data_IF_193710476742
#
_entry.id   IF_193710476742
#
_cell.length_a   1.000
_cell.length_b   1.000
_cell.length_c   1.000
_cell.angle_alpha   90.00
_cell.angle_beta   90.00
_cell.angle_gamma   90.00
#
_symmetry.space_group_name_H-M   'P 1'
#
loop_
_entity.id
_entity.type
_entity.pdbx_description
1 polymer ?
#
# COMPACT_ATOMS: atom_id res chain seq x y z
N UNK A 1 -37.57 14.61 -2.54
CA UNK A 1 -37.03 15.19 -4.02
C UNK A 1 -35.88 15.23 -3.45
N UNK A 2 -34.36 14.81 -3.40
CA UNK A 2 -34.21 14.00 -4.51
C UNK A 2 -32.57 14.05 -4.23
N UNK A 3 -31.55 13.08 -4.19
CA UNK A 3 -30.73 12.72 -4.23
C UNK A 3 -29.81 11.45 -4.41
N UNK A 4 -30.70 10.61 -5.27
CA UNK A 4 -31.10 9.16 -5.75
C UNK A 4 -29.91 9.39 -6.95
N UNK A 5 -29.29 9.11 -6.91
CA UNK A 5 -28.62 8.70 -8.53
C UNK A 5 -27.10 9.00 -8.25
N UNK A 6 -26.16 8.69 -7.93
CA UNK A 6 -24.90 8.54 -8.27
C UNK A 6 -24.40 6.74 -7.51
N UNK A 7 -25.00 5.88 -7.52
CA UNK A 7 -25.02 4.28 -6.98
C UNK A 7 -25.26 3.37 -7.77
N UNK A 8 -25.05 3.72 -9.46
CA UNK A 8 -26.15 3.09 -9.93
C UNK A 8 -25.05 2.36 -11.86
N UNK A 9 -23.66 2.94 -11.47
CA UNK A 9 -23.02 2.73 -12.85
C UNK A 9 -21.64 1.87 -12.87
N UNK A 10 -21.63 1.08 -11.60
CA UNK A 10 -20.44 0.16 -11.37
C UNK A 10 -20.93 -0.89 -10.66
N UNK A 11 -21.87 -1.33 -10.20
CA UNK A 11 -22.33 -2.92 -9.66
C UNK A 11 -22.69 -3.51 -10.65
N UNK A 12 -22.04 -4.69 -11.05
CA UNK A 12 -22.28 -5.69 -11.20
C UNK A 12 -21.37 -6.96 -10.73
N UNK A 13 -21.23 -7.89 -10.02
CA UNK A 13 -20.15 -8.50 -9.52
C UNK A 13 -19.58 -8.89 -8.23
N UNK A 14 -20.16 -10.26 -7.61
CA UNK A 14 -19.88 -10.49 -6.22
C UNK A 14 -20.12 -9.90 -4.92
N UNK A 15 -21.33 -10.61 -5.19
CA UNK A 15 -21.79 -11.27 -3.48
C UNK A 15 -21.70 -12.50 -3.76
N UNK A 16 -21.63 -13.12 -2.27
CA UNK A 16 -21.28 -14.59 -1.58
C UNK A 16 -19.71 -14.88 -2.11
N UNK A 17 -19.46 -14.82 -0.43
CA UNK A 17 -19.36 -15.93 0.48
C UNK A 17 -19.03 -15.34 2.07
N UNK A 18 -19.78 -15.63 2.67
CA UNK A 18 -19.26 -15.73 4.22
C UNK A 18 -18.81 -17.59 4.47
N UNK A 19 -17.79 -18.01 5.41
CA UNK A 19 -17.72 -18.87 6.13
C UNK A 19 -16.52 -18.28 7.21
N UNK A 20 -16.84 -18.61 8.12
CA UNK A 20 -16.11 -18.99 9.83
C UNK A 20 -15.07 -19.39 9.38
N UNK A 21 -13.86 -18.69 10.29
CA UNK A 21 -12.67 -19.90 11.24
C UNK A 21 -12.33 -19.11 12.19
N UNK A 22 -12.69 -19.17 13.51
CA UNK A 22 -11.92 -19.31 14.71
C UNK A 22 -10.88 -20.08 15.05
N UNK A 23 -9.47 -19.64 15.46
CA UNK A 23 -8.73 -20.42 16.98
C UNK A 23 -7.46 -19.62 17.09
N UNK A 24 -7.46 -18.99 18.11
CA UNK A 24 -6.19 -19.21 19.25
C UNK A 24 -5.10 -18.81 19.01
N UNK A 25 -4.50 -17.52 19.45
CA UNK A 25 -3.19 -17.38 19.98
C UNK A 25 -2.68 -18.10 21.51
N UNK A 26 -1.45 -18.59 20.67
CA UNK A 26 -0.84 -19.01 22.48
C UNK A 26 0.82 -18.24 22.32
N UNK A 27 0.96 -17.84 23.74
CA UNK A 27 1.95 -16.49 24.19
C UNK A 27 3.24 -17.36 23.74
N UNK A 28 4.08 -16.27 23.53
CA UNK A 28 5.54 -16.92 23.74
C UNK A 28 6.45 -15.10 24.87
N UNK A 29 6.94 -16.15 25.81
CA UNK A 29 7.37 -15.76 26.91
C UNK A 29 8.96 -14.87 26.65
N UNK A 30 8.88 -13.70 27.58
CA UNK A 30 10.20 -12.56 27.68
C UNK A 30 11.69 -13.46 27.95
N UNK A 31 12.95 -12.41 27.23
CA UNK A 31 14.00 -13.05 28.05
C UNK A 31 14.87 -11.41 27.68
N UNK A 32 14.99 -10.53 28.31
CA UNK A 32 15.61 -9.33 28.87
C UNK A 32 16.98 -9.26 29.34
N UNK A 33 18.11 -9.08 28.64
CA UNK A 33 19.67 -9.11 29.50
C UNK A 33 20.03 -7.30 28.58
N UNK A 34 20.12 -6.50 29.97
CA UNK A 34 20.67 -5.34 30.01
C UNK A 34 22.59 -5.41 30.25
N UNK A 35 23.01 -4.54 29.32
CA UNK A 35 24.20 -4.15 29.67
C UNK A 35 24.65 -3.02 29.28
N UNK A 36 24.73 -1.81 29.56
CA UNK A 36 25.36 -0.47 29.53
C UNK A 36 27.08 -0.24 29.62
N UNK A 37 27.37 0.93 28.43
CA UNK A 37 28.11 1.47 28.19
C UNK A 37 29.53 1.74 28.59
N UNK A 38 30.54 2.63 28.41
CA UNK A 38 30.85 3.78 27.67
C UNK A 38 31.61 3.75 25.91
N UNK A 39 31.40 5.09 26.24
CA UNK A 39 31.72 6.15 24.43
C UNK A 39 33.09 6.43 24.25
N UNK A 40 33.06 6.47 22.80
CA UNK A 40 33.95 7.43 21.80
C UNK A 40 34.04 7.38 20.82
N UNK A 41 33.53 8.79 20.05
CA UNK A 41 33.97 9.51 18.90
C UNK A 41 33.75 8.59 17.36
N UNK A 42 32.66 9.87 17.16
CA UNK A 42 32.74 10.13 15.18
C UNK A 42 33.50 9.09 14.54
N UNK A 43 32.34 8.33 13.55
CA UNK A 43 32.37 7.99 12.21
C UNK A 43 31.91 7.69 11.68
N UNK A 44 31.03 7.55 10.43
CA UNK A 44 30.53 6.47 9.99
C UNK A 44 28.57 6.94 10.14
N UNK A 45 28.09 7.82 9.61
CA UNK A 45 26.59 7.55 9.48
C UNK A 45 26.28 7.41 8.05
N UNK A 46 27.27 6.55 7.07
CA UNK A 46 26.85 6.30 6.07
C UNK A 46 26.75 4.41 5.72
N UNK A 47 26.27 3.90 6.55
CA UNK A 47 26.17 2.60 6.15
C UNK A 47 24.49 1.93 7.36
N UNK A 48 23.37 1.75 6.49
CA UNK A 48 22.24 1.49 7.13
C UNK A 48 21.25 1.40 5.87
N UNK A 49 21.36 0.79 4.40
CA UNK A 49 20.68 0.99 3.58
C UNK A 49 20.97 -1.08 2.60
N UNK A 50 22.02 -1.68 3.43
CA UNK A 50 22.45 -3.06 3.02
C UNK A 50 22.33 -3.89 4.39
N UNK A 51 20.71 -4.08 4.83
CA UNK A 51 20.93 -5.15 5.54
C UNK A 51 19.99 -6.28 4.11
N UNK A 52 20.85 -6.96 3.61
CA UNK A 52 20.69 -7.87 2.34
C UNK A 52 19.45 -8.25 2.57
N UNK A 53 18.23 -7.65 1.46
CA UNK A 53 17.54 -8.09 1.01
C UNK A 53 17.75 -9.29 0.03
N UNK A 54 17.09 -10.91 -0.20
CA UNK A 54 17.72 -11.97 -0.73
C UNK A 54 16.81 -11.43 -1.76
N UNK A 55 17.66 -11.33 -2.85
CA UNK A 55 16.68 -11.01 -4.25
C UNK A 55 15.95 -11.74 -5.04
N UNK A 56 16.09 -12.88 -4.93
CA UNK A 56 15.48 -14.53 -5.55
C UNK A 56 14.39 -14.52 -4.93
N UNK A 57 13.60 -13.53 -3.83
CA UNK A 57 12.41 -13.96 -3.56
C UNK A 57 11.08 -12.59 -3.60
N UNK A 58 11.35 -11.27 -3.83
CA UNK A 58 10.52 -10.67 -3.88
C UNK A 58 9.77 -10.42 -5.40
N UNK A 59 10.94 -9.92 -6.59
CA UNK A 59 10.80 -9.82 -7.62
C UNK A 59 9.67 -11.11 -8.34
N UNK A 60 10.03 -12.34 -7.89
CA UNK A 60 9.71 -13.85 -7.80
C UNK A 60 7.85 -13.48 -7.80
N UNK A 61 7.60 -13.55 -6.20
CA UNK A 61 6.39 -13.00 -5.69
C UNK A 61 5.58 -11.61 -5.93
N UNK A 62 6.41 -10.60 -6.98
CA UNK A 62 5.67 -9.41 -7.44
C UNK A 62 5.24 -9.89 -8.94
N UNK A 63 6.17 -10.38 -9.73
CA UNK A 63 5.84 -11.47 -11.01
C UNK A 63 4.81 -12.18 -11.07
N UNK A 64 4.72 -13.10 -9.73
CA UNK A 64 3.35 -14.62 -9.44
C UNK A 64 2.20 -13.32 -9.17
N UNK A 65 1.98 -12.36 -8.52
CA UNK A 65 0.91 -11.56 -8.38
C UNK A 65 0.35 -10.82 -9.38
N UNK A 66 1.20 -10.00 -10.16
CA UNK A 66 1.10 -9.70 -11.66
C UNK A 66 0.30 -10.75 -12.40
N UNK A 67 1.07 -12.05 -12.38
CA UNK A 67 0.42 -13.10 -13.02
C UNK A 67 -1.24 -13.56 -13.13
N UNK A 68 -1.07 -14.02 -11.97
CA UNK A 68 -2.70 -14.08 -10.74
C UNK A 68 -3.36 -12.85 -11.29
N UNK A 69 -3.32 -11.76 -10.55
CA UNK A 69 -4.52 -10.50 -11.27
C UNK A 69 -4.87 -10.81 -12.76
N UNK A 70 -3.65 -10.78 -13.59
CA UNK A 70 -3.94 -11.13 -15.25
C UNK A 70 -4.73 -11.86 -15.70
N UNK A 71 -4.26 -13.62 -15.02
CA UNK A 71 -4.97 -14.14 -15.47
C UNK A 71 -6.91 -14.13 -14.88
N UNK A 72 -6.76 -13.65 -13.67
CA UNK A 72 -7.73 -13.79 -13.06
C UNK A 72 -8.80 -12.77 -13.80
N UNK A 73 -8.32 -11.59 -14.25
CA UNK A 73 -9.50 -10.63 -15.38
C UNK A 73 -9.58 -11.22 -17.05
N UNK A 74 -8.36 -11.91 -17.26
CA UNK A 74 -8.44 -12.75 -18.68
C UNK A 74 -9.62 -13.71 -18.92
N UNK A 75 -9.65 -14.60 -17.71
CA UNK A 75 -10.68 -15.71 -17.05
C UNK A 75 -12.19 -15.04 -17.37
N UNK A 76 -12.35 -14.14 -17.01
CA UNK A 76 -14.10 -13.25 -17.06
C UNK A 76 -13.58 -11.83 -18.54
N UNK A 77 -12.76 -12.98 -19.12
CA UNK A 77 -12.82 -11.34 -20.50
C UNK A 77 -12.94 -9.74 -20.32
N UNK A 78 -12.58 -9.94 -19.18
CA UNK A 78 -12.62 -8.17 -18.43
C UNK A 78 -11.45 -7.11 -19.10
N UNK A 79 -10.72 -7.80 -19.75
CA UNK A 79 -9.43 -6.85 -20.40
C UNK A 79 -10.50 -5.54 -21.28
N UNK A 80 -11.34 -6.11 -22.02
CA UNK A 80 -12.05 -4.94 -22.80
C UNK A 80 -12.41 -4.21 -21.87
N UNK A 81 -12.35 -3.64 -20.98
CA UNK A 81 -12.58 -3.09 -19.87
C UNK A 81 -11.90 -2.12 -18.91
N UNK A 82 -10.70 -2.91 -19.36
CA UNK A 82 -9.10 -2.07 -18.75
C UNK A 82 -8.44 -1.55 -19.41
N UNK A 83 -9.15 -0.48 -19.73
CA UNK A 83 -8.45 0.68 -20.73
C UNK A 83 -7.76 2.01 -19.48
N UNK A 84 -7.48 2.79 -19.90
CA UNK A 84 -6.43 3.62 -19.27
C UNK A 84 -7.52 4.66 -18.22
N UNK A 85 -8.23 4.60 -18.61
CA UNK A 85 -9.18 5.78 -18.19
C UNK A 85 -9.85 5.27 -17.01
N UNK A 86 -10.49 3.68 -17.76
CA UNK A 86 -11.44 2.69 -16.59
C UNK A 86 -10.22 2.48 -15.70
N UNK A 87 -9.04 1.61 -15.71
CA UNK A 87 -8.22 1.69 -14.28
C UNK A 87 -8.04 2.65 -13.60
N UNK A 88 -7.88 4.01 -14.18
CA UNK A 88 -7.27 5.38 -13.61
C UNK A 88 -8.62 5.34 -12.97
N UNK A 89 -9.70 5.16 -13.24
CA UNK A 89 -11.28 5.68 -12.35
C UNK A 89 -11.57 4.65 -10.97
N UNK A 90 -11.65 3.52 -11.52
CA UNK A 90 -10.92 2.54 -10.60
C UNK A 90 -10.29 2.36 -9.80
N UNK A 91 -9.02 2.67 -10.12
CA UNK A 91 -8.10 3.20 -8.52
C UNK A 91 -8.08 4.43 -7.38
N UNK A 92 -9.46 5.59 -8.44
CA UNK A 92 -9.96 6.43 -7.45
C UNK A 92 -11.03 6.08 -6.68
N UNK A 93 -11.46 4.95 -6.95
CA UNK A 93 -12.71 5.02 -6.27
C UNK A 93 -12.45 3.68 -5.02
N UNK A 94 -11.14 2.98 -5.67
CA UNK A 94 -10.92 2.13 -4.54
C UNK A 94 -10.03 2.96 -3.22
N UNK A 95 -9.39 3.71 -3.80
CA UNK A 95 -9.24 5.00 -2.79
C UNK A 95 -9.91 5.63 -2.14
N UNK A 96 -11.29 5.77 -2.11
CA UNK A 96 -12.27 6.60 -2.27
C UNK A 96 -12.70 5.47 -0.76
N UNK A 97 -12.86 4.46 -1.14
CA UNK A 97 -13.29 3.20 -0.10
C UNK A 97 -13.04 3.03 0.56
N UNK A 98 -11.25 3.20 0.79
CA UNK A 98 -10.04 2.78 1.85
C UNK A 98 -10.29 3.80 2.50
N UNK A 99 -10.61 5.23 1.68
CA UNK A 99 -10.74 6.66 2.77
C UNK A 99 -12.05 6.78 3.32
N UNK A 100 -13.05 6.40 3.11
CA UNK A 100 -14.66 6.04 3.95
C UNK A 100 -14.22 5.19 5.07
N UNK A 101 -13.38 4.00 5.69
CA UNK A 101 -12.96 3.59 6.57
C UNK A 101 -12.27 4.95 8.13
N UNK A 102 -12.11 6.03 7.19
CA UNK A 102 -11.59 6.65 7.74
C UNK A 102 -12.25 8.09 8.61
N UNK A 103 -13.34 8.24 7.05
CA UNK A 103 -14.27 9.48 7.59
C UNK A 103 -15.13 9.69 8.80
N UNK A 104 -14.84 10.94 9.21
CA UNK A 104 -15.78 11.11 10.06
C UNK A 104 -15.47 10.44 11.80
N UNK A 105 -14.07 10.05 11.10
CA UNK A 105 -13.48 9.57 13.16
C UNK A 105 -12.88 10.46 13.13
N UNK A 106 -12.55 10.52 14.93
CA UNK A 106 -11.36 11.10 15.62
C UNK A 106 -10.51 10.15 15.43
N UNK A 107 -9.43 10.85 15.85
CA UNK A 107 -7.92 9.79 16.28
C UNK A 107 -7.75 9.03 17.17
N UNK A 108 -8.76 9.35 18.06
CA UNK A 108 -9.04 8.63 19.67
C UNK A 108 -10.27 6.99 18.87
N UNK A 109 -10.84 7.42 17.94
CA UNK A 109 -11.34 6.38 17.39
C UNK A 109 -10.43 5.20 16.41
N UNK A 110 -9.72 5.69 15.72
CA UNK A 110 -8.95 5.51 14.43
C UNK A 110 -8.84 3.48 15.24
N UNK A 111 -7.87 3.79 16.14
CA UNK A 111 -7.58 2.37 16.74
C UNK A 111 -9.13 1.06 16.80
N UNK A 112 -9.93 1.83 16.71
CA UNK A 112 -11.32 0.89 16.81
C UNK A 112 -11.45 0.71 14.96
N UNK A 113 -11.03 1.12 13.95
CA UNK A 113 -11.30 0.33 12.68
C UNK A 113 -10.82 -1.03 12.22
N UNK A 114 -11.94 -2.24 11.69
CA UNK A 114 -11.37 -3.21 11.27
C UNK A 114 -9.94 -3.00 10.22
N UNK A 115 -9.36 -4.14 10.96
CA UNK A 115 -8.10 -4.30 9.84
C UNK A 115 -8.47 -5.02 8.83
N UNK A 116 -9.46 -6.03 8.97
CA UNK A 116 -9.37 -6.74 7.58
C UNK A 116 -10.24 -5.93 6.78
N UNK A 117 -11.33 -5.10 7.21
CA UNK A 117 -11.73 -3.83 6.11
C UNK A 117 -10.29 -3.00 5.24
N UNK A 118 -9.45 -2.81 6.53
CA UNK A 118 -8.16 -2.18 5.48
C UNK A 118 -7.41 -2.80 4.36
N UNK A 119 -7.60 -4.06 4.91
CA UNK A 119 -6.70 -4.86 4.35
C UNK A 119 -7.10 -4.83 2.86
N UNK A 120 -8.59 -5.54 2.70
CA UNK A 120 -9.00 -5.23 1.55
C UNK A 120 -9.47 -4.41 0.71
N UNK A 121 -9.93 -2.98 1.25
CA UNK A 121 -9.45 -1.49 0.64
C UNK A 121 -8.14 -1.32 0.15
N UNK A 122 -7.29 -1.80 0.84
CA UNK A 122 -5.56 -1.07 0.62
C UNK A 122 -5.14 -2.63 -0.45
N UNK A 123 -5.77 -3.45 -0.73
CA UNK A 123 -5.93 -4.71 -1.94
C UNK A 123 -5.98 -4.10 -3.02
N UNK A 124 -7.26 -3.43 -2.95
CA UNK A 124 -7.99 -3.40 -4.20
C UNK A 124 -7.17 -1.82 -4.32
N UNK A 125 -7.13 -0.95 -3.54
CA UNK A 125 -5.90 0.11 -4.18
C UNK A 125 -4.77 -0.33 -5.27
N UNK A 126 -3.93 -1.74 -4.59
CA UNK A 126 -2.76 -2.30 -5.23
C UNK A 126 -3.10 -2.70 -6.19
N UNK A 127 -4.31 -3.67 -6.35
CA UNK A 127 -4.39 -4.25 -7.42
C UNK A 127 -4.96 -3.33 -8.61
N UNK A 128 -5.80 -2.43 -8.69
CA UNK A 128 -5.56 -1.27 -9.52
C UNK A 128 -4.47 -0.87 -10.46
N UNK A 129 -3.94 -0.33 -8.83
CA UNK A 129 -2.18 0.12 -9.26
C UNK A 129 -1.45 -0.90 -10.48
N UNK A 130 -1.22 -2.24 -9.41
CA UNK A 130 -0.84 -2.86 -10.71
C UNK A 130 -1.25 -3.61 -12.12
N UNK A 131 -2.30 -3.28 -12.17
CA UNK A 131 -3.31 -3.17 -13.67
C UNK A 131 -2.90 -2.14 -14.56
N UNK A 132 -2.61 -1.17 -14.01
CA UNK A 132 -2.17 0.25 -14.25
C UNK A 132 -0.52 0.01 -14.87
N UNK A 133 0.17 -0.83 -13.63
CA UNK A 133 1.66 -0.65 -14.03
C UNK A 133 2.10 -1.59 -15.05
N UNK A 134 1.22 -2.47 -15.09
CA UNK A 134 1.13 -3.92 -16.22
C UNK A 134 0.88 -3.15 -17.73
N UNK A 135 -0.18 -2.12 -17.79
CA UNK A 135 -0.74 -1.76 -18.60
C UNK A 135 0.24 -0.78 -19.68
N UNK A 136 1.62 -0.25 -18.66
CA UNK A 136 2.05 0.60 -19.11
C UNK A 136 3.34 -0.15 -19.00
N UNK A 137 4.03 -1.20 -18.93
CA UNK A 137 4.67 -1.91 -18.87
C UNK A 137 5.65 -1.05 -17.94
N UNK A 138 5.05 -1.09 -16.52
CA UNK A 138 5.93 0.03 -15.55
C UNK A 138 6.45 -1.11 -14.10
N UNK A 139 7.91 -1.07 -14.27
CA UNK A 139 8.57 -1.74 -12.86
C UNK A 139 7.73 -0.97 -12.02
N UNK A 140 6.77 -1.29 -10.79
CA UNK A 140 6.81 -0.99 -9.75
C UNK A 140 7.83 -0.24 -8.73
N UNK A 141 9.01 -1.35 -8.41
CA UNK A 141 9.77 -1.42 -7.43
C UNK A 141 10.74 0.10 -8.23
N UNK A 142 11.11 -0.03 -9.40
CA UNK A 142 11.58 0.71 -10.30
C UNK A 142 11.17 2.40 -10.01
N UNK A 143 9.82 2.58 -10.45
CA UNK A 143 9.28 3.89 -10.38
C UNK A 143 8.74 4.53 -8.99
N UNK A 144 9.06 3.51 -8.01
CA UNK A 144 8.72 3.96 -6.43
C UNK A 144 10.19 4.13 -6.29
N UNK A 145 11.28 3.47 -6.41
CA UNK A 145 12.86 4.06 -5.94
C UNK A 145 13.33 5.35 -6.65
N UNK A 146 12.86 5.57 -7.93
CA UNK A 146 13.20 6.59 -8.56
C UNK A 146 12.39 8.15 -8.08
N UNK A 147 11.61 7.99 -7.62
CA UNK A 147 10.65 8.60 -7.09
C UNK A 147 10.95 9.22 -5.57
N UNK A 148 11.33 8.39 -4.72
CA UNK A 148 12.22 8.24 -3.45
C UNK A 148 13.39 9.28 -3.72
N UNK A 149 14.18 8.93 -4.87
CA UNK A 149 15.46 9.85 -4.93
C UNK A 149 15.16 11.03 -4.94
N UNK A 150 14.34 11.20 -5.95
CA UNK A 150 13.95 12.46 -6.48
C UNK A 150 13.43 13.76 -5.50
N UNK A 151 11.95 12.50 -4.59
CA UNK A 151 11.74 13.36 -3.37
C UNK A 151 12.99 13.56 -2.02
N UNK A 152 14.13 12.79 -1.94
CA UNK A 152 15.10 13.05 -1.09
C UNK A 152 15.79 14.26 -1.04
N UNK A 153 15.95 14.30 -2.94
CA UNK A 153 16.79 15.91 -3.65
C UNK A 153 16.00 16.89 -2.68
N UNK A 154 14.67 16.78 -2.97
CA UNK A 154 13.67 17.91 -2.66
C UNK A 154 13.26 18.10 -1.09
N UNK A 155 13.76 16.99 -0.37
CA UNK A 155 13.27 17.18 1.10
C UNK A 155 14.51 16.60 1.77
N UNK A 156 15.90 17.27 1.71
CA UNK A 156 17.14 17.21 2.16
C UNK A 156 16.86 16.27 3.96
N UNK A 157 17.51 15.64 4.33
CA UNK A 157 16.93 15.10 5.86
C UNK A 157 17.58 16.15 6.54
N UNK A 158 18.50 17.01 6.44
CA UNK A 158 18.80 18.35 7.40
C UNK A 158 17.97 18.81 7.31
N UNK A 159 17.13 19.50 6.24
CA UNK A 159 16.10 20.65 6.38
C UNK A 159 14.54 20.10 6.59
N UNK A 160 14.34 19.09 6.28
CA UNK A 160 12.84 18.33 6.34
C UNK A 160 12.77 17.47 7.50
N UNK A 161 13.66 17.14 8.32
CA UNK A 161 13.30 16.37 9.78
C UNK A 161 12.19 17.51 10.60
N UNK A 162 11.08 16.61 11.20
CA UNK A 162 10.54 17.16 12.22
C UNK A 162 9.23 18.15 11.23
N UNK A 163 9.59 18.37 10.20
CA UNK A 163 8.42 20.14 9.15
C UNK A 163 8.07 19.32 8.56
N UNK A 164 6.67 19.57 8.15
CA UNK A 164 5.91 19.02 6.70
C UNK A 164 5.37 20.13 6.22
N UNK A 165 6.27 21.70 6.10
CA UNK A 165 6.43 22.59 5.09
C UNK A 165 6.79 22.07 3.66
N UNK A 166 6.62 22.89 2.83
CA UNK A 166 6.86 22.43 1.32
C UNK A 166 8.38 22.48 1.35
N UNK A 167 8.95 22.22 0.39
CA UNK A 167 10.14 22.18 0.17
C UNK A 167 10.78 23.59 -0.19
N UNK A 168 9.85 24.27 -0.71
CA UNK A 168 9.54 25.92 -1.12
C UNK A 168 9.93 27.09 0.38
N UNK A 169 9.74 26.70 1.21
CA UNK A 169 9.75 26.85 2.92
C UNK A 169 10.53 26.11 3.42
N UNK A 170 11.64 25.47 3.11
CA UNK A 170 12.92 24.60 4.13
C UNK A 170 13.65 25.08 4.13
#
# INVERSE_FOLDING_TARGET
MGAVGVKALVRPFFYYANTTATKTATANTTATTTKTVPSTQNQETTIIYQQTFKPDNLMTRYEEIITKIIEFRNERDWEQFHDAKNLALALMLEAAELNELFLWKKEDQIKDIDIERIKEELADVLTYSFFLAHKYNLDIFQIVEEKMIRNGQKYPREKARGTAKKYTEL
#
